data_IF_566750656272
#
_entry.id   IF_566750656272
#
_cell.length_a   1.000
_cell.length_b   1.000
_cell.length_c   1.000
_cell.angle_alpha   90.00
_cell.angle_beta   90.00
_cell.angle_gamma   90.00
#
_symmetry.space_group_name_H-M   'P 1'
#
loop_
_entity.id
_entity.type
_entity.pdbx_description
1 polymer ?
#
# COMPACT_ATOMS: atom_id res chain seq x y z
N UNK A 1 5.49 -9.87 -13.68
CA UNK A 1 6.69 -8.77 -14.12
C UNK A 1 6.70 -7.56 -12.93
N UNK A 2 7.65 -7.15 -13.01
CA UNK A 2 8.19 -5.89 -11.81
C UNK A 2 7.78 -4.78 -12.52
N UNK A 3 7.08 -3.77 -11.60
CA UNK A 3 6.64 -2.51 -11.59
C UNK A 3 6.85 -1.78 -11.12
N UNK A 4 7.39 -0.54 -11.52
CA UNK A 4 7.97 0.47 -10.55
C UNK A 4 6.96 1.19 -9.47
N UNK A 5 7.11 1.12 -8.43
CA UNK A 5 6.60 1.79 -7.39
C UNK A 5 7.94 2.79 -6.28
N UNK A 6 6.74 3.71 -5.56
CA UNK A 6 8.02 5.16 -4.80
C UNK A 6 7.47 4.61 -3.14
N UNK A 7 8.58 4.95 -2.33
CA UNK A 7 8.36 4.46 -1.49
C UNK A 7 9.40 5.45 -0.80
N UNK A 8 8.50 6.68 -0.16
CA UNK A 8 9.90 7.54 0.23
C UNK A 8 9.99 7.79 1.96
N UNK A 9 9.65 7.24 2.66
CA UNK A 9 9.82 6.86 4.35
C UNK A 9 10.07 5.80 4.53
N UNK A 10 11.24 5.38 5.50
CA UNK A 10 11.30 4.35 6.50
C UNK A 10 10.01 3.63 7.16
N UNK A 11 8.86 4.78 7.38
CA UNK A 11 7.84 4.35 8.07
C UNK A 11 6.47 4.19 6.98
N UNK A 12 6.38 4.19 5.78
CA UNK A 12 5.58 4.08 4.69
C UNK A 12 5.02 2.90 5.02
N UNK A 13 4.47 2.30 4.92
CA UNK A 13 3.27 1.15 4.59
C UNK A 13 2.72 0.52 3.38
N UNK A 14 2.82 1.79 2.95
CA UNK A 14 2.63 1.90 1.26
C UNK A 14 3.21 1.97 0.32
N UNK A 15 3.33 1.73 -0.78
CA UNK A 15 4.11 1.93 -2.30
C UNK A 15 3.38 2.64 -3.07
N UNK A 16 3.36 4.17 -3.84
CA UNK A 16 2.78 4.26 -4.51
C UNK A 16 2.96 3.55 -5.74
N UNK A 17 2.48 3.24 -7.15
CA UNK A 17 2.26 2.59 -8.15
C UNK A 17 2.82 3.74 -9.19
N UNK A 18 3.87 3.56 -10.19
CA UNK A 18 4.43 4.59 -10.83
C UNK A 18 4.17 3.94 -12.33
N UNK A 19 3.34 3.09 -12.77
CA UNK A 19 2.57 2.26 -13.99
C UNK A 19 1.54 1.54 -13.29
N UNK A 20 0.68 1.25 -14.01
CA UNK A 20 -0.09 0.22 -14.20
C UNK A 20 0.37 -1.11 -14.14
N UNK A 21 -0.46 -1.56 -13.24
CA UNK A 21 0.01 -3.28 -12.50
C UNK A 21 -0.79 -4.16 -12.44
N UNK A 22 -0.83 -5.24 -12.64
CA UNK A 22 -1.50 -6.17 -12.23
C UNK A 22 -1.80 -7.09 -11.27
N UNK A 23 -2.18 -8.11 -10.79
CA UNK A 23 -2.50 -9.16 -9.70
C UNK A 23 -1.45 -10.52 -10.65
N UNK A 24 -0.55 -10.55 -9.28
CA UNK A 24 1.14 -10.99 -9.99
C UNK A 24 1.73 -10.33 -10.21
N UNK A 25 1.66 -9.38 -10.61
CA UNK A 25 3.21 -8.90 -10.80
C UNK A 25 3.67 -8.14 -9.34
N UNK A 26 4.81 -7.56 -9.31
CA UNK A 26 6.14 -7.63 -8.24
C UNK A 26 6.19 -6.51 -7.93
N UNK A 27 6.28 -5.76 -6.86
CA UNK A 27 7.76 -4.41 -6.67
C UNK A 27 8.25 -4.88 -5.70
N UNK A 28 9.04 -3.99 -6.00
CA UNK A 28 10.40 -4.14 -4.94
C UNK A 28 10.77 -3.55 -3.50
N UNK A 29 10.41 -3.53 -2.42
CA UNK A 29 10.35 -2.75 -1.06
C UNK A 29 11.64 -2.81 -0.69
N UNK A 30 12.10 -2.31 0.79
CA UNK A 30 12.96 -2.40 1.42
C UNK A 30 13.32 -3.92 2.34
N UNK A 31 11.84 -4.21 2.53
CA UNK A 31 12.00 -5.59 2.94
C UNK A 31 12.17 -7.07 2.08
N UNK A 32 12.09 -6.53 0.84
CA UNK A 32 12.49 -7.27 -0.44
C UNK A 32 11.01 -7.10 -1.35
N UNK A 33 10.95 -8.35 -2.06
CA UNK A 33 9.69 -8.02 -3.48
C UNK A 33 9.07 -8.55 -2.67
N UNK A 34 7.58 -8.21 -3.41
CA UNK A 34 6.45 -8.95 -2.80
C UNK A 34 5.65 -8.60 -4.58
N UNK A 35 4.46 -9.59 -4.39
CA UNK A 35 3.76 -9.65 -5.04
C UNK A 35 2.12 -8.94 -4.68
N UNK A 36 1.81 -8.36 -5.45
CA UNK A 36 0.87 -7.64 -5.64
C UNK A 36 -0.49 -9.34 -5.83
N UNK A 37 -1.44 -8.43 -4.81
CA UNK A 37 -3.05 -9.45 -4.89
C UNK A 37 -4.06 -8.78 -5.19
N UNK A 38 -3.64 -7.64 -6.50
CA UNK A 38 -5.01 -7.15 -7.19
C UNK A 38 -3.91 -6.46 -7.94
N UNK A 39 -4.75 -6.03 -9.14
CA UNK A 39 -4.74 -5.15 -10.26
C UNK A 39 -4.83 -3.54 -9.16
N UNK A 40 -3.76 -3.04 -9.65
CA UNK A 40 -3.49 -1.01 -9.06
C UNK A 40 -3.24 -0.45 -9.96
N UNK A 41 -3.69 0.87 -10.53
CA UNK A 41 -3.55 1.43 -11.11
C UNK A 41 -2.73 2.66 -11.03
N UNK A 42 -1.73 3.33 -11.99
CA UNK A 42 -0.83 4.26 -12.13
C UNK A 42 -1.47 5.43 -10.44
N UNK A 43 -0.39 5.45 -10.03
CA UNK A 43 -0.98 7.32 -8.75
C UNK A 43 -1.37 6.31 -7.55
N UNK A 44 -2.19 4.70 -7.46
CA UNK A 44 -2.36 3.94 -6.39
C UNK A 44 -1.84 3.44 -5.72
N UNK A 45 -1.88 2.85 -4.49
CA UNK A 45 -1.45 2.14 -3.48
C UNK A 45 -1.49 0.99 -2.81
N UNK A 46 -0.19 0.40 -2.48
CA UNK A 46 -0.52 -1.00 -2.21
C UNK A 46 0.38 -1.20 -0.85
N UNK A 47 -0.11 -2.04 0.00
CA UNK A 47 0.39 -2.27 1.41
C UNK A 47 1.38 -3.07 1.07
N UNK A 48 2.47 -2.43 1.67
CA UNK A 48 3.94 -2.95 1.42
C UNK A 48 4.44 -3.92 2.64
N UNK A 49 3.08 -3.85 3.38
CA UNK A 49 3.53 -5.02 4.91
C UNK A 49 1.75 -5.14 5.18
N UNK A 50 1.82 -6.58 6.16
CA UNK A 50 0.99 -6.73 6.58
C UNK A 50 0.04 -5.85 7.57
N UNK A 51 -0.92 -5.57 7.58
CA UNK A 51 -1.66 -4.65 8.10
C UNK A 51 -2.55 -5.36 8.73
N UNK A 52 -2.46 -5.35 10.38
CA UNK A 52 -3.26 -5.51 11.59
C UNK A 52 -4.96 -4.95 10.85
N UNK A 53 -5.93 -5.11 11.64
CA UNK A 53 -7.41 -4.58 12.25
C UNK A 53 -6.82 -3.08 12.64
N UNK A 54 -7.01 -2.12 12.69
CA UNK A 54 -6.68 -0.97 13.55
C UNK A 54 -5.16 -0.01 12.90
N UNK A 55 -4.77 -1.09 12.33
CA UNK A 55 -3.30 -0.25 11.95
C UNK A 55 -3.33 0.51 11.32
N UNK A 56 -2.21 1.72 11.67
CA UNK A 56 -2.64 3.19 10.83
C UNK A 56 -1.36 2.83 9.69
N UNK A 57 -1.93 3.48 8.78
CA UNK A 57 -1.35 3.58 7.59
C UNK A 57 -0.61 4.33 6.84
N UNK A 58 0.97 4.30 6.95
CA UNK A 58 1.93 5.39 6.36
C UNK A 58 2.03 5.65 5.09
N UNK A 59 2.19 6.77 4.42
CA UNK A 59 2.78 7.70 3.06
C UNK A 59 3.13 8.95 3.33
N UNK A 60 4.39 8.63 2.90
CA UNK A 60 5.43 9.43 2.62
C UNK A 60 5.71 9.81 4.43
N UNK A 61 5.85 9.14 5.62
CA UNK A 61 5.92 9.37 6.50
C UNK A 61 5.12 10.12 7.56
N UNK A 62 3.41 10.12 6.63
CA UNK A 62 2.46 10.64 7.18
C UNK A 62 1.61 9.45 7.84
N UNK A 63 0.78 9.59 8.87
CA UNK A 63 0.15 8.54 9.11
C UNK A 63 -1.30 9.15 8.34
N UNK A 64 -2.44 8.31 7.25
CA UNK A 64 -2.91 8.84 6.65
C UNK A 64 -4.39 8.68 6.49
N UNK A 65 -4.63 7.02 7.70
CA UNK A 65 -5.42 6.30 7.87
C UNK A 65 -5.05 5.49 8.86
N UNK A 66 -6.60 4.36 8.56
CA UNK A 66 -5.67 3.18 9.10
C UNK A 66 -7.08 2.32 8.62
N UNK A 67 -6.44 0.75 8.90
CA UNK A 67 -7.15 -0.06 8.47
C UNK A 67 -8.04 -0.98 9.31
N UNK A 68 -9.77 -1.11 8.67
CA UNK A 68 -10.63 -1.66 9.53
C UNK A 68 -10.73 -2.78 9.67
N UNK A 69 -9.69 -3.73 8.71
CA UNK A 69 -9.56 -5.18 8.91
C UNK A 69 -8.29 -5.37 8.51
N UNK A 70 -7.99 -6.32 8.57
CA UNK A 70 -6.33 -7.18 7.97
C UNK A 70 -6.70 -7.15 6.88
N UNK A 71 -5.17 -6.41 6.21
CA UNK A 71 -4.82 -6.54 4.94
C UNK A 71 -3.79 -6.91 4.32
N UNK A 72 -3.67 -7.81 3.63
CA UNK A 72 -1.99 -8.44 3.63
C UNK A 72 -1.34 -7.64 2.58
N UNK A 73 -0.29 -7.47 2.51
CA UNK A 73 0.86 -7.32 1.87
C UNK A 73 0.45 -7.35 0.63
N UNK A 74 0.65 -6.51 -0.41
CA UNK A 74 0.43 -6.54 -1.70
C UNK A 74 -0.78 -6.39 -2.26
N UNK A 75 -1.80 -5.67 -1.22
CA UNK A 75 -3.38 -5.53 -1.55
C UNK A 75 -3.51 -3.86 -2.06
N UNK A 76 -4.37 -3.70 -3.08
CA UNK A 76 -4.49 -2.19 -2.89
C UNK A 76 -5.27 -1.77 -1.65
N UNK A 77 -4.56 -1.00 -1.59
CA UNK A 77 -5.15 0.02 0.25
C UNK A 77 -5.87 1.42 -0.76
N UNK A 78 -7.60 1.75 -0.31
CA UNK A 78 -8.10 2.55 -1.03
C UNK A 78 -9.33 2.81 0.19
N UNK A 79 -10.28 3.57 -0.52
CA UNK A 79 -11.51 3.62 0.32
C UNK A 79 -12.07 2.52 0.90
N UNK A 80 -12.16 1.64 0.27
CA UNK A 80 -12.88 0.25 0.46
C UNK A 80 -12.19 -0.59 1.84
N UNK A 81 -11.19 -0.32 1.85
CA UNK A 81 -10.15 -0.68 3.11
C UNK A 81 -9.47 0.08 4.35
N UNK A 82 -9.70 1.31 3.72
CA UNK A 82 -8.75 2.22 4.59
C UNK A 82 -9.96 3.54 5.19
N UNK A 83 -9.64 3.60 6.46
CA UNK A 83 -10.33 4.74 6.86
C UNK A 83 -9.94 5.97 7.41
N UNK A 84 -9.99 7.44 6.99
CA UNK A 84 -8.90 8.30 7.74
C UNK A 84 -10.61 9.39 8.32
N UNK A 85 -9.86 9.27 9.59
CA UNK A 85 -10.18 10.24 10.88
C UNK A 85 -10.08 12.28 10.65
N UNK A 86 -8.94 11.92 9.57
CA UNK A 86 -8.69 13.23 9.59
C UNK A 86 -9.84 14.26 8.75
N UNK A 87 -10.57 15.58 9.49
CA UNK A 87 -11.55 16.59 9.17
C UNK A 87 -13.17 16.34 9.56
N UNK A 88 -12.51 15.55 10.41
CA UNK A 88 -13.78 15.26 11.42
C UNK A 88 -13.68 16.25 12.08
#
# INVERSE_FOLDING_TARGET
MLRRSLIIDPKDTVAILLENAQKGDTVETPAGTITLLDDIEFAHKAAIVDHAPKQPVYKYGFEIGYTENAVPRGTWIHNHNMRCDRGR
#
